data_IF_066617579447
#
_entry.id   IF_066617579447
#
_cell.length_a   1.000
_cell.length_b   1.000
_cell.length_c   1.000
_cell.angle_alpha   90.00
_cell.angle_beta   90.00
_cell.angle_gamma   90.00
#
_symmetry.space_group_name_H-M   'P 1'
#
loop_
_entity.id
_entity.type
_entity.pdbx_description
1 polymer ?
#
# COMPACT_ATOMS: atom_id res chain seq x y z
N UNK A 1 16.06 27.92 5.06
CA UNK A 1 16.63 27.27 5.67
C UNK A 1 16.54 27.05 5.84
N UNK A 2 16.40 26.79 5.68
CA UNK A 2 16.74 25.63 6.09
C UNK A 2 16.46 25.78 6.60
N UNK A 3 16.43 25.65 6.69
CA UNK A 3 16.19 24.82 7.43
C UNK A 3 15.15 24.22 7.39
N UNK A 4 14.78 24.59 7.00
CA UNK A 4 14.26 24.37 7.10
C UNK A 4 13.74 23.49 6.28
N UNK A 5 14.13 23.66 5.68
CA UNK A 5 13.99 23.20 5.01
C UNK A 5 14.23 21.75 5.28
N UNK A 6 15.02 21.98 5.56
CA UNK A 6 15.68 21.06 5.59
C UNK A 6 14.44 20.02 6.69
N UNK A 7 14.11 20.67 7.93
CA UNK A 7 13.02 20.14 8.38
C UNK A 7 12.12 19.40 8.05
N UNK A 8 10.74 19.75 6.61
CA UNK A 8 10.24 19.46 6.14
C UNK A 8 10.69 17.74 5.38
N UNK A 9 11.81 17.75 4.79
CA UNK A 9 12.34 16.71 4.33
C UNK A 9 11.89 15.53 5.55
N UNK A 10 12.46 15.92 6.61
CA UNK A 10 12.80 14.74 7.40
C UNK A 10 11.34 14.12 8.26
N UNK A 11 10.03 15.12 7.64
CA UNK A 11 8.67 14.65 8.12
C UNK A 11 8.09 13.42 7.58
N UNK A 12 7.97 12.48 8.36
CA UNK A 12 7.60 11.17 7.50
C UNK A 12 5.89 11.19 8.68
N UNK A 13 5.01 10.90 8.20
CA UNK A 13 3.89 10.34 8.86
C UNK A 13 3.19 8.80 8.70
N UNK A 14 2.95 8.16 9.84
CA UNK A 14 2.38 6.83 10.03
C UNK A 14 1.12 6.60 10.48
N UNK A 15 0.56 5.92 10.31
CA UNK A 15 -0.81 5.54 10.55
C UNK A 15 -1.35 4.44 9.98
N UNK A 16 -1.40 3.72 11.45
CA UNK A 16 -2.24 2.57 11.34
C UNK A 16 -3.40 2.06 10.71
N UNK A 17 -4.16 1.84 9.73
CA UNK A 17 -5.24 2.03 9.08
C UNK A 17 -6.01 0.82 9.61
N UNK A 18 -5.15 -0.10 9.65
CA UNK A 18 -5.89 -1.42 10.55
C UNK A 18 -4.63 -2.26 10.55
N UNK A 19 -4.95 -3.18 11.72
CA UNK A 19 -3.74 -4.45 12.33
C UNK A 19 -4.29 -5.48 12.97
N UNK A 20 -3.47 -6.44 12.91
CA UNK A 20 -4.11 -7.80 13.42
C UNK A 20 -4.35 -8.51 12.66
N UNK A 21 -4.89 -9.75 13.11
CA UNK A 21 -5.13 -10.91 12.44
C UNK A 21 -6.24 -10.70 10.92
N UNK A 22 -7.06 -10.08 11.60
CA UNK A 22 -8.37 -9.74 10.26
C UNK A 22 -8.04 -8.27 9.78
N UNK A 23 -7.02 -8.57 9.36
CA UNK A 23 -6.24 -7.40 8.33
C UNK A 23 -5.29 -6.36 8.90
N UNK A 24 -4.03 -6.16 8.01
CA UNK A 24 -3.12 -4.83 7.82
C UNK A 24 -3.25 -4.30 6.97
N UNK A 25 -3.04 -2.67 7.18
CA UNK A 25 -2.87 -1.46 6.06
C UNK A 25 -2.47 -0.46 7.21
N UNK A 26 -1.05 -0.38 6.30
CA UNK A 26 -0.35 1.07 7.15
C UNK A 26 -0.33 2.45 6.45
N UNK A 27 -0.35 3.54 6.49
CA UNK A 27 0.04 4.04 5.46
C UNK A 27 1.14 5.13 5.73
N UNK A 28 2.14 5.25 5.28
CA UNK A 28 3.67 6.04 5.58
C UNK A 28 3.60 7.22 4.38
N UNK A 29 3.79 8.01 4.98
CA UNK A 29 4.00 9.43 3.64
C UNK A 29 4.92 10.31 4.57
N UNK A 30 4.97 10.98 3.26
CA UNK A 30 5.72 12.47 3.45
C UNK A 30 4.34 13.26 2.61
N UNK A 31 4.88 15.03 2.20
CA UNK A 31 4.40 15.83 1.95
C UNK A 31 4.15 15.09 0.54
N UNK A 32 4.96 14.72 -0.24
CA UNK A 32 4.94 14.16 -1.69
C UNK A 32 4.78 13.16 -1.91
N UNK A 33 4.72 11.89 -1.42
CA UNK A 33 5.03 10.33 -1.50
C UNK A 33 4.40 9.95 -0.40
N UNK A 34 3.14 9.01 -0.90
CA UNK A 34 2.31 8.24 -0.19
C UNK A 34 2.59 7.03 -0.54
N UNK A 35 2.42 5.85 0.66
CA UNK A 35 2.77 4.67 0.04
C UNK A 35 1.48 3.76 1.30
N UNK A 36 1.24 2.65 0.93
CA UNK A 36 0.81 1.79 1.52
C UNK A 36 1.80 0.71 2.17
N UNK A 37 1.54 0.39 3.17
CA UNK A 37 2.05 -0.78 3.38
C UNK A 37 0.99 -2.35 3.98
N UNK A 38 0.88 -3.00 3.03
CA UNK A 38 -0.01 -4.19 2.82
C UNK A 38 -0.99 -3.92 2.71
N UNK A 39 -2.65 -4.20 2.25
CA UNK A 39 -3.97 -3.81 2.09
C UNK A 39 -4.51 -5.37 2.81
N UNK A 40 -4.81 -5.84 3.70
CA UNK A 40 -5.09 -6.66 4.19
C UNK A 40 -6.56 -6.72 4.88
N UNK A 41 -6.95 -5.25 4.13
CA UNK A 41 -8.50 -5.39 4.40
C UNK A 41 -9.22 -4.59 2.99
N UNK A 42 -10.46 -4.84 3.11
CA UNK A 42 -11.08 -4.31 1.74
C UNK A 42 -10.90 -3.25 1.20
N UNK A 43 -11.13 -2.93 -0.11
CA UNK A 43 -10.70 -1.70 -0.58
C UNK A 43 -11.84 -0.53 -0.35
N UNK A 44 -12.98 -0.97 -0.06
CA UNK A 44 -14.20 0.10 0.67
C UNK A 44 -13.25 0.82 2.17
N UNK A 45 -12.81 -0.35 3.07
CA UNK A 45 -12.44 -0.18 4.55
C UNK A 45 -10.84 0.79 4.42
N UNK A 46 -10.03 -0.02 3.07
CA UNK A 46 -8.68 1.19 3.16
C UNK A 46 -8.91 2.72 3.12
N UNK A 47 -10.03 2.78 1.49
CA UNK A 47 -10.02 4.60 1.09
C UNK A 47 -10.77 5.01 2.24
N UNK A 48 -11.97 4.24 2.94
CA UNK A 48 -12.40 4.96 4.09
C UNK A 48 -11.10 5.61 5.66
N UNK A 49 -10.18 4.51 5.82
CA UNK A 49 -9.22 4.90 6.48
C UNK A 49 -8.63 6.21 5.73
N UNK A 50 -7.99 6.12 4.41
CA UNK A 50 -7.37 7.20 3.70
C UNK A 50 -7.97 8.70 4.16
N UNK A 51 -9.64 8.66 3.67
CA UNK A 51 -10.21 9.49 3.66
C UNK A 51 -10.10 10.17 5.07
N UNK A 52 -10.07 9.07 6.46
CA UNK A 52 -9.76 9.88 7.47
C UNK A 52 -8.48 10.59 7.82
N UNK A 53 -7.56 10.80 7.03
CA UNK A 53 -6.36 11.52 7.31
C UNK A 53 -6.48 12.46 5.97
N UNK A 54 -7.24 13.03 5.41
CA UNK A 54 -7.51 13.71 4.13
C UNK A 54 -7.00 13.33 3.02
N UNK A 55 -7.07 12.17 2.84
CA UNK A 55 -5.56 11.12 1.53
C UNK A 55 -7.10 10.76 0.88
N UNK A 56 -6.99 9.90 -0.39
CA UNK A 56 -7.50 9.28 -0.95
C UNK A 56 -6.80 8.22 -1.59
N UNK A 57 -7.65 7.13 -2.09
CA UNK A 57 -6.18 6.40 -3.07
C UNK A 57 -5.37 6.92 -4.21
N UNK A 58 -6.44 8.46 -4.79
CA UNK A 58 -5.45 8.86 -5.80
C UNK A 58 -4.38 9.28 -5.46
N UNK A 59 -4.19 9.57 -4.44
CA UNK A 59 -3.04 10.08 -3.84
C UNK A 59 -2.02 9.26 -3.17
N UNK A 60 -1.91 7.85 -3.85
CA UNK A 60 -1.20 7.07 -3.18
C UNK A 60 0.23 6.73 -4.69
N UNK A 61 0.99 6.68 -4.20
CA UNK A 61 2.25 6.24 -5.22
C UNK A 61 2.57 4.71 -5.13
N UNK A 62 2.10 4.13 -4.45
CA UNK A 62 2.52 2.66 -4.50
C UNK A 62 2.45 1.96 -3.23
N UNK A 63 2.81 0.89 -3.40
CA UNK A 63 1.86 -0.06 -2.63
C UNK A 63 3.07 -1.04 -2.04
N UNK A 64 3.64 -1.78 -1.05
CA UNK A 64 4.80 -2.35 -0.42
C UNK A 64 3.76 -3.08 0.35
N UNK A 65 4.34 -4.81 0.03
CA UNK A 65 3.24 -6.01 0.59
C UNK A 65 4.79 -6.61 1.17
N UNK A 66 4.55 -6.90 2.33
CA UNK A 66 5.39 -7.38 3.54
C UNK A 66 5.26 -8.95 3.46
N UNK A 67 4.28 -9.40 2.90
CA UNK A 67 3.48 -10.96 3.20
C UNK A 67 2.50 -11.00 1.63
N UNK A 68 2.32 -12.25 1.65
CA UNK A 68 1.43 -13.20 0.92
C UNK A 68 0.20 -13.75 0.96
N UNK A 69 0.37 -13.42 2.71
CA UNK A 69 -1.05 -14.22 3.25
C UNK A 69 -2.40 -13.20 3.26
N UNK A 70 -2.97 -13.58 3.57
CA UNK A 70 -4.65 -12.64 2.75
C UNK A 70 -4.95 -11.37 3.86
N UNK A 71 -4.22 -11.70 5.62
CA UNK A 71 -4.36 -10.62 6.34
C UNK A 71 -3.05 -9.55 5.46
N UNK A 72 -2.53 -9.62 4.58
CA UNK A 72 -1.82 -8.66 4.30
C UNK A 72 -2.03 -8.05 2.78
N UNK A 73 -2.35 -9.14 2.17
CA UNK A 73 -3.32 -8.26 0.63
C UNK A 73 -4.36 -8.52 0.02
N UNK A 74 -5.71 -8.95 1.05
CA UNK A 74 -7.05 -8.85 0.83
C UNK A 74 -7.25 -8.07 -0.27
N UNK A 75 -6.80 -7.13 0.09
CA UNK A 75 -7.38 -5.55 -1.07
C UNK A 75 -6.73 -5.15 -2.49
N UNK A 76 -5.72 -6.27 -2.08
CA UNK A 76 -4.39 -5.62 -2.59
C UNK A 76 -4.78 -5.37 -4.34
N UNK A 77 -5.44 -6.70 -4.97
CA UNK A 77 -5.78 -6.84 -6.04
C UNK A 77 -7.27 -5.57 -6.68
N UNK A 78 -7.80 -5.47 -5.68
CA UNK A 78 -8.93 -4.20 -6.21
C UNK A 78 -8.49 -2.90 -6.30
N UNK A 79 -7.61 -2.64 -5.44
CA UNK A 79 -6.90 -1.21 -5.22
C UNK A 79 -5.57 -1.00 -6.46
N UNK A 80 -4.98 -2.49 -6.63
CA UNK A 80 -3.80 -2.53 -7.68
C UNK A 80 -4.86 -1.85 -9.06
N UNK A 81 -5.87 -2.54 -9.50
CA UNK A 81 -6.77 -2.30 -10.82
C UNK A 81 -6.83 -1.03 -10.72
N UNK A 82 -7.45 -0.10 -9.59
CA UNK A 82 -8.38 0.64 -9.29
C UNK A 82 -7.52 1.92 -10.24
N UNK A 83 -6.34 1.69 -9.54
CA UNK A 83 -5.62 2.71 -9.41
C UNK A 83 -4.18 2.85 -10.39
N UNK A 84 -4.00 1.69 -10.61
CA UNK A 84 -2.99 1.32 -11.64
C UNK A 84 -1.55 1.58 -10.54
N UNK A 85 -1.34 0.77 -9.49
CA UNK A 85 -0.72 1.25 -8.39
C UNK A 85 0.57 0.75 -8.77
N UNK A 86 2.32 1.11 -8.44
CA UNK A 86 3.11 -0.10 -8.45
C UNK A 86 2.77 -0.85 -7.12
N UNK A 87 3.36 -2.23 -7.26
CA UNK A 87 3.32 -3.17 -6.55
C UNK A 87 4.66 -3.49 -6.18
N UNK A 88 5.68 -3.02 -4.75
CA UNK A 88 6.66 -3.72 -4.69
C UNK A 88 6.93 -4.66 -3.21
N UNK A 89 7.65 -5.57 -3.87
CA UNK A 89 7.72 -6.84 -2.64
C UNK A 89 8.76 -7.77 -3.15
N UNK A 90 9.18 -8.66 -2.16
CA UNK A 90 10.53 -9.07 -2.53
C UNK A 90 10.25 -10.59 -3.70
N UNK A 91 11.02 -10.97 -4.55
CA UNK A 91 10.74 -11.74 -5.19
C UNK A 91 9.74 -13.03 -4.63
N UNK A 92 10.17 -13.42 -3.40
CA UNK A 92 9.38 -14.77 -3.28
C UNK A 92 7.82 -14.38 -3.00
N UNK A 93 7.79 -13.50 -2.34
CA UNK A 93 6.22 -12.48 -1.96
C UNK A 93 5.53 -12.47 -3.21
N UNK A 94 6.09 -12.18 -3.92
CA UNK A 94 6.01 -12.08 -5.74
C UNK A 94 5.44 -13.05 -6.22
N UNK A 95 6.29 -14.19 -6.00
CA UNK A 95 5.40 -15.36 -6.66
C UNK A 95 5.13 -16.18 -5.85
N UNK A 96 4.62 -15.84 -4.25
CA UNK A 96 3.78 -16.31 -3.79
C UNK A 96 2.04 -16.18 -4.19
N UNK A 97 2.40 -14.80 -4.41
CA UNK A 97 0.61 -14.03 -4.99
C UNK A 97 0.53 -14.26 -5.80
N UNK A 98 1.57 -14.85 -6.84
CA UNK A 98 0.63 -14.73 -8.83
C UNK A 98 0.26 -16.34 -8.02
N UNK A 99 1.14 -17.24 -7.63
CA UNK A 99 1.09 -19.27 -7.59
C UNK A 99 -0.93 -18.71 -7.24
N UNK A 100 -0.48 -18.51 -6.27
CA UNK A 100 -1.98 -18.54 -5.11
C UNK A 100 -3.09 -17.99 -5.82
N UNK A 101 -3.42 -17.51 -7.31
CA UNK A 101 -4.03 -16.94 -8.28
C UNK A 101 -5.08 -15.82 -7.64
N UNK A 102 -4.78 -15.38 -5.64
CA UNK A 102 -5.84 -14.88 -5.59
C UNK A 102 -6.11 -13.27 -5.51
N UNK A 103 -5.39 -12.47 -6.61
CA UNK A 103 -5.07 -11.47 -6.78
C UNK A 103 -5.85 -11.12 -8.14
N UNK A 104 -6.33 -12.03 -8.83
CA UNK A 104 -6.84 -12.11 -9.98
C UNK A 104 -5.90 -11.52 -10.99
N UNK A 105 -6.34 -11.08 -12.13
CA UNK A 105 -6.33 -10.56 -13.15
C UNK A 105 -5.65 -9.16 -12.90
N UNK A 106 -3.83 -8.79 -13.45
CA UNK A 106 -3.47 -7.90 -12.56
C UNK A 106 -2.77 -6.78 -14.19
N UNK A 107 -2.79 -5.88 -13.72
CA UNK A 107 -1.83 -5.28 -15.43
C UNK A 107 -0.48 -5.72 -15.34
N UNK A 108 -0.32 -5.80 -16.55
CA UNK A 108 1.00 -6.15 -16.57
C UNK A 108 2.12 -5.21 -16.58
N UNK A 109 3.46 -5.79 -15.86
CA UNK A 109 4.04 -4.41 -15.13
C UNK A 109 4.25 -4.28 -14.07
N UNK A 110 3.19 -4.37 -13.27
CA UNK A 110 2.43 -4.18 -12.24
C UNK A 110 3.54 -4.35 -10.59
N UNK A 111 4.40 -5.57 -10.77
CA UNK A 111 4.96 -5.91 -9.88
C UNK A 111 6.60 -5.40 -9.96
N UNK A 112 6.72 -4.95 -8.88
CA UNK A 112 8.32 -4.31 -8.87
C UNK A 112 9.07 -5.48 -7.85
N UNK A 113 10.18 -5.91 -7.95
CA UNK A 113 10.65 -6.62 -7.05
C UNK A 113 11.91 -5.55 -6.28
N UNK A 114 11.69 -5.64 -4.92
CA UNK A 114 13.12 -5.22 -3.86
C UNK A 114 13.94 -6.08 -3.44
#
# INVERSE_FOLDING_TARGET
>A
MASDRRRDQGIMRFCSIASGSSGNCIYIGSEQTHMLVDIGISGKKMEAGLNSIDLTGRDLDGILITHEHSDHIKGLGVIARRYGLPVYATEGTIDAMLESGSLGKLPEGIFHEI
#
